data_IF_370782657730
#
_entry.id   IF_370782657730
#
_cell.length_a   1.000
_cell.length_b   1.000
_cell.length_c   1.000
_cell.angle_alpha   90.00
_cell.angle_beta   90.00
_cell.angle_gamma   90.00
#
_symmetry.space_group_name_H-M   'P 1'
#
loop_
_entity.id
_entity.type
_entity.pdbx_description
1 polymer ?
#
# COMPACT_ATOMS: atom_id res chain seq x y z
N UNK A 1 -27.09 5.92 9.26
CA UNK A 1 -25.71 6.29 8.79
C UNK A 1 -25.98 6.27 7.07
N UNK A 2 -25.18 7.57 6.89
CA UNK A 2 -24.98 7.15 4.99
C UNK A 2 -23.49 5.97 5.28
N UNK A 3 -23.52 4.71 4.40
CA UNK A 3 -22.67 4.09 4.39
C UNK A 3 -21.88 3.39 2.96
N UNK A 4 -21.07 3.65 3.16
CA UNK A 4 -20.28 3.22 2.20
C UNK A 4 -20.87 1.32 1.53
N UNK A 5 -21.45 1.16 1.03
CA UNK A 5 -21.96 -0.45 0.35
C UNK A 5 -20.88 -1.21 0.06
N UNK A 6 -19.88 -1.96 0.45
CA UNK A 6 -19.29 -2.80 -0.47
C UNK A 6 -19.20 -3.27 -1.29
N UNK A 7 -20.63 -4.27 -1.45
CA UNK A 7 -21.17 -5.22 -2.16
C UNK A 7 -21.94 -4.63 -3.18
N UNK A 8 -22.19 -3.58 -3.72
CA UNK A 8 -22.09 -2.36 -4.75
C UNK A 8 -20.77 -2.40 -5.47
N UNK A 9 -19.97 -1.47 -4.16
CA UNK A 9 -18.62 -1.25 -5.00
C UNK A 9 -17.83 -2.26 -5.69
N UNK A 10 -18.32 -3.50 -5.13
CA UNK A 10 -17.32 -4.68 -5.85
C UNK A 10 -18.18 -5.22 -7.02
N UNK A 11 -19.38 -4.77 -7.40
CA UNK A 11 -20.30 -5.58 -8.40
C UNK A 11 -19.75 -3.68 -9.63
N UNK A 12 -20.05 -2.83 -9.59
CA UNK A 12 -19.61 -1.95 -10.14
C UNK A 12 -17.88 -2.05 -10.55
N UNK A 13 -16.94 -2.41 -9.88
CA UNK A 13 -15.81 -2.72 -10.02
C UNK A 13 -15.56 -3.87 -11.10
N UNK A 14 -16.22 -5.25 -10.99
CA UNK A 14 -16.28 -5.81 -11.61
C UNK A 14 -16.95 -5.51 -12.75
N UNK A 15 -17.84 -4.74 -13.02
CA UNK A 15 -18.51 -4.77 -14.54
C UNK A 15 -17.77 -3.73 -15.43
N UNK A 16 -17.09 -2.85 -14.45
CA UNK A 16 -15.78 -1.90 -15.12
C UNK A 16 -14.48 -2.54 -15.71
N UNK A 17 -14.11 -3.60 -14.89
CA UNK A 17 -12.98 -4.32 -14.78
C UNK A 17 -13.23 -5.75 -15.95
N UNK A 18 -14.39 -5.74 -16.61
CA UNK A 18 -14.66 -6.64 -17.52
C UNK A 18 -14.57 -8.01 -17.19
N UNK A 19 -14.24 -8.88 -18.10
CA UNK A 19 -13.96 -10.26 -17.82
C UNK A 19 -12.63 -10.73 -17.42
N UNK A 20 -12.93 -11.70 -16.51
CA UNK A 20 -11.43 -12.61 -15.55
C UNK A 20 -10.21 -13.20 -16.90
N UNK A 21 -9.31 -13.12 -16.80
CA UNK A 21 -8.50 -14.13 -17.67
C UNK A 21 -9.28 -15.62 -17.39
N UNK A 22 -9.38 -16.43 -18.53
CA UNK A 22 -10.06 -17.75 -18.70
C UNK A 22 -8.97 -18.74 -18.09
N UNK A 23 -9.20 -19.57 -17.11
CA UNK A 23 -8.34 -20.35 -17.06
C UNK A 23 -9.12 -22.09 -16.45
N UNK A 24 -8.68 -22.66 -16.30
CA UNK A 24 -9.46 -24.11 -16.69
C UNK A 24 -8.78 -24.45 -15.07
N UNK A 25 -10.47 -24.84 -14.92
CA UNK A 25 -10.53 -25.17 -12.83
C UNK A 25 -9.17 -25.64 -12.14
N UNK A 26 -8.87 -26.58 -12.66
CA UNK A 26 -7.27 -27.13 -12.39
C UNK A 26 -6.22 -26.08 -12.61
N UNK A 27 -6.27 -25.62 -13.53
CA UNK A 27 -5.35 -24.43 -13.24
C UNK A 27 -5.18 -23.50 -12.33
N UNK A 28 -6.75 -22.69 -12.25
CA UNK A 28 -7.14 -22.18 -11.29
C UNK A 28 -6.74 -22.31 -9.79
N UNK A 29 -7.27 -23.71 -9.46
CA UNK A 29 -6.47 -24.08 -8.20
C UNK A 29 -5.08 -24.00 -7.93
N UNK A 30 -4.72 -24.83 -9.21
CA UNK A 30 -2.83 -24.75 -8.70
C UNK A 30 -2.16 -23.34 -8.54
N UNK A 31 -2.76 -22.34 -9.31
CA UNK A 31 -2.29 -20.76 -8.93
C UNK A 31 -2.61 -20.65 -7.80
N UNK A 32 -3.73 -20.52 -7.14
CA UNK A 32 -4.17 -20.20 -5.65
C UNK A 32 -3.44 -21.27 -5.00
N UNK A 33 -3.07 -22.15 -5.30
CA UNK A 33 -2.26 -23.27 -4.45
C UNK A 33 -0.94 -22.52 -3.89
N UNK A 34 -0.48 -22.28 -5.58
CA UNK A 34 1.25 -22.00 -5.38
C UNK A 34 1.13 -20.49 -4.72
N UNK A 35 0.55 -19.19 -4.89
CA UNK A 35 -0.01 -18.12 -4.07
C UNK A 35 0.35 -18.26 -2.45
N UNK A 36 -0.52 -19.07 -2.26
CA UNK A 36 -0.47 -19.96 -0.95
C UNK A 36 0.55 -20.41 -0.31
N UNK A 37 1.15 -21.38 -1.06
CA UNK A 37 2.76 -21.68 -0.03
C UNK A 37 3.56 -21.00 -0.73
N UNK A 38 3.59 -19.93 -0.88
CA UNK A 38 4.43 -18.35 -1.53
C UNK A 38 4.39 -17.21 0.02
N UNK A 39 2.95 -16.66 -0.04
CA UNK A 39 2.52 -16.32 0.94
C UNK A 39 2.97 -16.93 2.63
N UNK A 40 2.99 -18.45 2.83
CA UNK A 40 3.70 -18.98 3.90
C UNK A 40 4.81 -19.15 4.20
N UNK A 41 5.87 -18.69 2.98
CA UNK A 41 7.51 -19.18 2.72
C UNK A 41 7.85 -17.66 3.03
N UNK A 42 7.34 -16.78 2.55
CA UNK A 42 8.03 -15.13 2.53
C UNK A 42 8.34 -14.57 3.97
N UNK A 43 7.68 -14.55 5.07
CA UNK A 43 7.70 -14.34 6.51
C UNK A 43 9.23 -14.79 6.74
N UNK A 44 9.83 -15.89 6.46
CA UNK A 44 11.25 -16.09 6.75
C UNK A 44 11.97 -15.10 6.02
N UNK A 45 11.99 -15.15 4.73
CA UNK A 45 12.77 -14.17 3.85
C UNK A 45 12.68 -12.65 4.18
N UNK A 46 11.32 -11.99 4.62
CA UNK A 46 11.40 -10.51 5.13
C UNK A 46 12.16 -10.57 6.15
N UNK A 47 12.03 -11.53 7.31
CA UNK A 47 12.47 -11.13 8.20
C UNK A 47 14.12 -11.56 8.21
N UNK A 48 15.11 -12.19 7.54
CA UNK A 48 16.13 -12.74 7.61
C UNK A 48 16.64 -11.30 6.68
N UNK A 49 15.87 -11.06 5.67
CA UNK A 49 16.75 -9.57 5.07
C UNK A 49 16.24 -8.08 6.07
N UNK A 50 14.73 -8.03 6.49
CA UNK A 50 14.32 -6.57 7.06
C UNK A 50 15.25 -6.77 8.59
N UNK A 51 15.36 -7.68 9.08
CA UNK A 51 16.03 -8.16 10.72
C UNK A 51 14.94 -7.61 11.31
N UNK A 52 13.67 -7.91 11.36
CA UNK A 52 12.27 -7.59 11.91
C UNK A 52 11.76 -8.88 12.26
N UNK A 53 10.93 -8.79 13.27
CA UNK A 53 10.58 -10.31 13.45
C UNK A 53 9.17 -10.96 12.64
N UNK A 54 9.97 -12.29 12.46
CA UNK A 54 9.39 -13.07 11.56
C UNK A 54 7.91 -13.81 12.46
N UNK A 55 8.37 -14.02 13.78
CA UNK A 55 6.96 -14.52 14.23
C UNK A 55 5.97 -13.86 14.33
N UNK A 56 5.93 -12.59 14.34
CA UNK A 56 4.87 -11.88 14.41
C UNK A 56 4.32 -11.80 13.31
N UNK A 57 5.03 -12.44 12.03
CA UNK A 57 4.43 -11.90 10.77
C UNK A 57 3.32 -12.93 10.30
N UNK A 58 4.22 -14.62 10.96
CA UNK A 58 3.80 -15.94 10.28
C UNK A 58 2.41 -16.29 10.99
N UNK A 59 2.29 -15.71 12.52
CA UNK A 59 1.09 -16.00 13.56
C UNK A 59 -0.07 -15.22 12.95
N UNK A 60 0.08 -13.83 12.87
CA UNK A 60 -1.27 -12.99 12.61
C UNK A 60 -1.66 -12.71 11.52
N UNK A 61 -0.64 -12.48 9.91
CA UNK A 61 -1.58 -12.07 9.06
C UNK A 61 -2.07 -12.61 8.35
N UNK A 62 -3.52 -12.46 8.46
CA UNK A 62 -4.39 -13.81 7.63
C UNK A 62 -4.02 -13.32 5.85
N UNK A 63 -4.31 -14.00 5.27
CA UNK A 63 -4.16 -14.15 4.05
C UNK A 63 -4.91 -14.90 3.16
N UNK A 64 -5.88 -13.99 2.08
CA UNK A 64 -6.52 -13.69 1.50
C UNK A 64 -6.22 -14.18 0.10
N UNK A 65 -6.70 -14.84 -0.94
CA UNK A 65 -6.34 -14.84 -2.09
C UNK A 65 -7.67 -14.99 -3.07
N UNK A 66 -7.99 -13.73 -3.62
CA UNK A 66 -9.41 -12.93 -3.43
C UNK A 66 -9.91 -12.97 -5.77
N UNK A 67 -10.69 -12.21 -5.83
CA UNK A 67 -10.81 -11.94 -7.10
C UNK A 67 -11.06 -10.60 -7.24
N UNK A 68 -11.10 -10.00 -7.99
CA UNK A 68 -10.78 -8.02 -8.32
C UNK A 68 -12.83 -7.78 -7.76
N UNK A 69 -13.55 -8.64 -8.06
CA UNK A 69 -14.67 -7.77 -7.15
C UNK A 69 -14.67 -7.89 -5.62
N UNK A 70 -14.46 -9.06 -4.85
CA UNK A 70 -13.98 -9.17 -3.37
C UNK A 70 -12.99 -8.51 -3.04
N UNK A 71 -11.60 -8.10 -4.05
CA UNK A 71 -10.38 -7.18 -3.55
C UNK A 71 -11.23 -5.64 -3.82
N UNK A 72 -11.89 -5.00 -4.25
CA UNK A 72 -12.94 -4.02 -4.59
C UNK A 72 -13.35 -3.86 -3.61
N UNK A 73 -14.85 -4.91 -2.91
CA UNK A 73 -15.09 -5.01 -2.09
C UNK A 73 -14.50 -4.68 -0.21
N UNK A 74 -13.25 -5.63 -0.44
CA UNK A 74 -12.49 -5.80 0.70
C UNK A 74 -11.83 -4.29 1.06
N UNK A 75 -11.75 -3.40 -0.04
CA UNK A 75 -10.88 -1.79 -0.21
C UNK A 75 -12.05 -1.45 0.25
N UNK A 76 -13.19 -1.14 -0.74
CA UNK A 76 -14.05 -0.46 0.44
C UNK A 76 -14.40 -0.44 1.33
N UNK A 77 -14.61 -1.56 2.56
CA UNK A 77 -14.98 -1.97 3.68
C UNK A 77 -14.04 -1.28 4.55
N UNK A 78 -12.61 -1.35 4.14
CA UNK A 78 -12.14 -0.78 4.75
C UNK A 78 -11.56 0.64 5.12
N UNK A 79 -11.39 1.29 3.74
CA UNK A 79 -12.21 2.94 4.01
C UNK A 79 -13.17 3.34 3.87
N UNK A 80 -14.39 2.42 3.79
CA UNK A 80 -15.45 2.80 4.75
C UNK A 80 -15.06 2.98 6.27
N UNK A 81 -14.50 2.05 7.12
CA UNK A 81 -14.67 2.02 8.51
C UNK A 81 -13.47 2.93 8.97
N UNK A 82 -12.78 3.79 7.92
CA UNK A 82 -11.50 4.49 8.32
C UNK A 82 -11.77 5.66 8.17
N UNK A 83 -12.35 6.29 6.69
CA UNK A 83 -12.53 7.40 6.05
C UNK A 83 -14.44 8.18 6.07
N UNK A 84 -14.98 6.59 6.31
CA UNK A 84 -16.29 6.91 5.82
C UNK A 84 -17.15 8.12 5.92
N UNK A 85 -16.91 8.47 7.21
CA UNK A 85 -17.73 10.31 7.57
C UNK A 85 -17.03 11.34 6.74
N UNK A 86 -15.75 11.76 6.68
CA UNK A 86 -15.26 12.21 5.85
C UNK A 86 -15.27 11.99 4.16
N UNK A 87 -15.32 10.81 4.13
CA UNK A 87 -15.65 11.19 2.23
C UNK A 87 -17.27 11.51 2.09
N UNK A 88 -18.10 11.16 3.09
CA UNK A 88 -19.31 11.25 2.72
C UNK A 88 -19.69 12.99 2.87
N UNK A 89 -18.91 13.81 3.93
CA UNK A 89 -18.94 14.69 4.25
C UNK A 89 -18.40 15.87 3.33
N UNK A 90 -17.42 15.65 2.33
CA UNK A 90 -16.55 16.22 1.23
C UNK A 90 -17.92 15.97 0.43
N UNK A 91 -18.22 15.26 0.21
CA UNK A 91 -19.62 15.42 -0.77
C UNK A 91 -20.77 16.17 -0.98
N UNK A 92 -20.85 15.78 0.54
CA UNK A 92 -22.26 17.08 0.80
C UNK A 92 -21.52 18.62 0.42
N UNK A 93 -20.23 18.46 0.92
CA UNK A 93 -19.87 20.33 0.73
C UNK A 93 -19.46 20.52 -0.62
N UNK A 94 -19.18 19.78 -1.73
CA UNK A 94 -18.85 20.38 -3.21
C UNK A 94 -20.58 21.03 -3.56
N UNK A 95 -21.72 20.54 -2.75
CA UNK A 95 -22.64 20.59 -3.07
C UNK A 95 -23.67 22.20 -2.48
N UNK A 96 -22.95 22.47 -1.71
CA UNK A 96 -23.30 24.30 -1.21
C UNK A 96 -23.77 25.19 -2.09
N UNK A 97 -24.52 25.36 -3.08
CA UNK A 97 -25.06 26.36 -4.01
C UNK A 97 -26.68 26.27 -4.37
N UNK A 98 -27.62 26.21 -3.60
CA UNK A 98 -29.30 26.75 -3.97
C UNK A 98 -29.96 25.81 -2.68
N UNK A 99 -31.00 26.42 -2.76
CA UNK A 99 -32.10 25.81 -1.65
C UNK A 99 -32.90 24.73 -2.66
N UNK A 100 -32.40 23.80 -3.67
CA UNK A 100 -32.78 23.08 -4.07
C UNK A 100 -31.87 21.65 -3.94
N UNK A 101 -31.26 21.41 -2.80
CA UNK A 101 -30.16 20.63 -2.43
C UNK A 101 -30.48 19.88 -1.66
N UNK A 102 -31.45 20.27 -0.41
CA UNK A 102 -32.03 19.60 0.39
C UNK A 102 -32.60 18.05 0.14
N UNK A 103 -32.97 17.63 -0.95
CA UNK A 103 -33.55 16.45 -2.25
C UNK A 103 -32.77 16.19 -2.69
N UNK A 104 -31.47 16.20 -2.71
CA UNK A 104 -30.20 15.98 -3.38
C UNK A 104 -28.83 15.08 -2.49
N UNK A 105 -28.97 15.36 -1.47
CA UNK A 105 -27.87 14.91 -0.61
C UNK A 105 -27.47 13.66 -1.56
N UNK A 106 -26.20 13.25 -1.77
CA UNK A 106 -25.85 12.06 -2.69
C UNK A 106 -25.98 11.05 -1.42
N UNK A 107 -27.04 10.23 -2.44
CA UNK A 107 -27.22 9.03 -1.63
C UNK A 107 -25.80 8.15 -1.30
N UNK A 108 -26.03 7.24 -0.26
CA UNK A 108 -24.97 6.13 0.15
C UNK A 108 -24.38 5.50 -1.32
N UNK A 109 -25.49 5.23 -1.80
CA UNK A 109 -25.68 4.13 -3.48
C UNK A 109 -24.58 5.03 -4.72
N UNK A 110 -24.79 6.44 -4.54
CA UNK A 110 -24.10 7.38 -5.89
C UNK A 110 -22.71 7.30 -4.32
N UNK A 111 -22.25 7.53 -4.26
CA UNK A 111 -20.30 7.46 -3.40
C UNK A 111 -20.28 6.57 -3.46
N UNK A 112 -20.95 5.22 -3.54
CA UNK A 112 -20.24 3.60 -3.41
C UNK A 112 -20.19 3.29 -4.99
N UNK A 113 -21.21 4.21 -5.50
CA UNK A 113 -20.54 3.66 -7.44
C UNK A 113 -19.58 4.37 -7.65
N UNK A 114 -19.17 6.09 -7.17
CA UNK A 114 -17.88 6.49 -7.63
C UNK A 114 -16.67 5.85 -6.85
N UNK A 115 -16.74 5.73 -5.49
CA UNK A 115 -15.69 4.70 -5.19
C UNK A 115 -15.49 3.23 -6.21
N UNK A 116 -16.44 2.97 -6.05
CA UNK A 116 -16.10 1.33 -6.80
C UNK A 116 -16.00 1.50 -8.57
N UNK A 117 -16.08 2.79 -9.39
CA UNK A 117 -15.56 3.26 -10.10
C UNK A 117 -14.40 3.53 -10.02
N UNK A 118 -13.74 4.49 -8.87
CA UNK A 118 -12.31 4.37 -8.60
C UNK A 118 -11.36 3.35 -8.36
N UNK A 119 -11.84 2.56 -7.51
CA UNK A 119 -11.07 1.41 -7.59
C UNK A 119 -11.63 0.27 -8.23
N UNK A 120 -12.21 0.28 -9.55
CA UNK A 120 -12.15 -0.55 -10.58
C UNK A 120 -10.88 -0.23 -11.70
N UNK A 121 -10.31 1.11 -11.71
CA UNK A 121 -9.06 1.56 -12.26
C UNK A 121 -8.20 0.74 -11.59
N UNK A 122 -8.08 0.23 -10.70
CA UNK A 122 -6.82 -0.49 -9.69
C UNK A 122 -6.64 -1.59 -10.04
N UNK A 123 -8.40 -1.94 -9.65
CA UNK A 123 -8.62 -3.74 -9.94
C UNK A 123 -7.60 -4.86 -11.03
N UNK A 124 -7.41 -3.90 -11.67
CA UNK A 124 -6.44 -4.91 -12.98
C UNK A 124 -5.09 -4.99 -13.12
N UNK A 125 -4.96 -4.06 -11.85
CA UNK A 125 -3.31 -4.07 -12.08
C UNK A 125 -2.90 -3.87 -10.71
N UNK A 126 -3.39 -4.50 -9.71
CA UNK A 126 -3.05 -5.01 -8.29
C UNK A 126 -2.59 -6.22 -8.41
N UNK A 127 -1.86 -6.46 -8.07
CA UNK A 127 -1.22 -8.26 -7.84
C UNK A 127 -1.31 -8.93 -6.26
N UNK A 128 -1.18 -7.73 -5.46
CA UNK A 128 -1.50 -7.84 -4.26
C UNK A 128 -1.32 -6.46 -3.20
N UNK A 129 -1.86 -6.53 -2.12
CA UNK A 129 -1.76 -5.58 -1.07
C UNK A 129 -2.35 -6.08 0.52
N UNK A 130 -1.34 -5.31 1.28
CA UNK A 130 -1.26 -5.29 2.07
C UNK A 130 -2.13 -4.16 2.97
N UNK A 131 -3.25 -4.79 3.93
CA UNK A 131 -4.02 -4.00 4.06
C UNK A 131 -4.40 -3.87 5.83
N UNK A 132 -3.68 -2.22 6.23
CA UNK A 132 -3.61 -2.16 7.47
C UNK A 132 -4.94 -2.19 8.13
N UNK A 133 -5.86 -1.23 7.60
CA UNK A 133 -7.22 -0.83 7.79
C UNK A 133 -8.07 -1.85 7.73
N UNK A 134 -7.87 -3.05 7.90
CA UNK A 134 -9.08 -4.50 7.32
C UNK A 134 -9.49 -4.13 8.89
N UNK A 135 -11.32 -4.22 8.68
CA UNK A 135 -11.71 -4.37 10.07
C UNK A 135 -11.22 -5.65 10.91
N UNK A 136 -11.33 -5.57 12.16
CA UNK A 136 -10.94 -6.77 13.01
C UNK A 136 -12.24 -7.63 13.03
N UNK A 137 -12.83 -8.97 12.62
CA UNK A 137 -13.27 -10.16 13.01
C UNK A 137 -14.01 -9.84 14.02
N UNK A 138 -13.13 -9.71 15.57
CA UNK A 138 -13.64 -9.92 16.45
C UNK A 138 -13.10 -9.17 17.66
N UNK A 139 -12.69 -7.98 17.21
CA UNK A 139 -11.81 -6.89 18.46
C UNK A 139 -10.77 -7.61 18.83
N UNK A 140 -9.93 -8.32 18.12
CA UNK A 140 -8.73 -8.65 18.25
C UNK A 140 -7.79 -7.54 17.93
N UNK A 141 -7.02 -7.47 18.18
CA UNK A 141 -5.93 -6.98 17.03
C UNK A 141 -5.19 -7.59 16.50
N UNK A 142 -5.67 -7.87 15.02
CA UNK A 142 -4.90 -8.83 14.14
C UNK A 142 -4.49 -7.46 12.97
N UNK A 143 -3.24 -7.51 12.79
CA UNK A 143 -2.45 -6.28 12.18
C UNK A 143 -2.78 -6.22 10.64
N UNK A 144 -4.12 -5.77 10.51
CA UNK A 144 -4.33 -5.77 8.99
C UNK A 144 -4.90 -7.34 8.22
N UNK A 145 -4.52 -7.14 6.96
CA UNK A 145 -4.90 -8.71 6.37
C UNK A 145 -3.90 -8.56 4.76
N UNK A 146 -3.21 -9.71 4.73
CA UNK A 146 -2.67 -9.62 3.17
C UNK A 146 -3.65 -10.23 2.19
N UNK A 147 -3.78 -9.48 1.03
CA UNK A 147 -4.73 -9.93 -0.12
C UNK A 147 -4.13 -10.09 -1.40
N UNK A 148 -4.23 -10.80 -2.09
CA UNK A 148 -3.34 -11.80 -3.84
C UNK A 148 -4.77 -11.53 -4.46
N UNK A 149 -4.61 -11.22 -5.34
CA UNK A 149 -5.52 -11.06 -6.58
C UNK A 149 -4.67 -12.01 -7.32
N UNK A 150 -5.42 -13.28 -7.43
CA UNK A 150 -5.21 -14.41 -8.20
C UNK A 150 -5.36 -14.25 -9.72
N UNK A 151 -6.55 -13.82 -10.52
CA UNK A 151 -6.34 -13.38 -11.98
C UNK A 151 -5.23 -12.60 -12.21
N UNK A 152 -4.67 -11.66 -11.71
CA UNK A 152 -3.93 -10.37 -11.96
C UNK A 152 -2.40 -10.57 -11.83
N UNK A 153 -2.18 -11.77 -10.55
CA UNK A 153 -0.96 -12.59 -10.97
C UNK A 153 -1.33 -13.50 -11.94
N UNK A 154 -2.14 -14.33 -12.40
CA UNK A 154 -1.86 -15.35 -13.55
C UNK A 154 -2.03 -14.34 -15.02
N UNK A 155 -2.37 -13.22 -14.92
CA UNK A 155 -2.47 -12.48 -16.15
C UNK A 155 -0.86 -11.94 -16.69
N UNK A 156 -0.56 -11.25 -15.59
CA UNK A 156 0.48 -10.69 -15.79
C UNK A 156 2.12 -11.86 -15.56
N UNK A 157 1.60 -12.73 -15.26
CA UNK A 157 2.74 -14.27 -15.19
C UNK A 157 2.30 -14.44 -16.97
N UNK A 158 1.44 -14.88 -17.44
CA UNK A 158 1.10 -14.94 -18.87
C UNK A 158 1.58 -13.65 -19.90
N UNK A 159 1.13 -12.57 -19.41
CA UNK A 159 1.67 -11.49 -20.45
C UNK A 159 3.12 -11.36 -20.50
N UNK A 160 4.11 -11.79 -19.26
CA UNK A 160 5.44 -11.41 -19.69
C UNK A 160 6.14 -12.83 -19.44
N UNK A 161 5.60 -13.65 -19.52
CA UNK A 161 5.85 -15.58 -19.33
C UNK A 161 6.99 -15.54 -18.58
N UNK A 162 6.08 -15.17 -17.04
CA UNK A 162 7.37 -15.37 -15.69
C UNK A 162 6.74 -16.89 -15.19
N UNK A 163 8.04 -17.04 -14.64
CA UNK A 163 7.67 -18.51 -13.29
C UNK A 163 6.80 -17.60 -12.84
N UNK A 164 6.07 -18.70 -12.23
CA UNK A 164 4.87 -18.19 -11.26
C UNK A 164 5.09 -18.40 -9.64
N UNK A 165 5.90 -19.38 -9.30
CA UNK A 165 5.96 -19.56 -8.38
C UNK A 165 7.14 -18.08 -7.79
N UNK A 166 7.96 -17.59 -8.72
CA UNK A 166 9.01 -16.77 -8.31
C UNK A 166 8.29 -15.28 -8.51
N UNK A 167 7.47 -15.21 -9.40
CA UNK A 167 6.25 -14.14 -8.81
C UNK A 167 5.33 -13.84 -7.81
N UNK A 168 5.07 -15.23 -7.78
CA UNK A 168 3.99 -14.97 -6.35
C UNK A 168 4.98 -14.86 -4.86
N UNK A 169 6.32 -15.54 -5.11
CA UNK A 169 6.80 -15.52 -4.22
C UNK A 169 6.91 -13.58 -3.91
N UNK A 170 7.57 -13.02 -5.48
CA UNK A 170 7.99 -11.27 -5.34
C UNK A 170 6.68 -10.93 -4.70
N UNK A 171 5.55 -11.08 -4.91
CA UNK A 171 4.34 -10.44 -4.64
C UNK A 171 4.08 -10.08 -3.26
N UNK A 172 4.10 -11.83 -2.51
CA UNK A 172 3.97 -11.97 -0.86
C UNK A 172 5.51 -11.33 -0.01
N UNK A 173 6.51 -11.34 -0.58
CA UNK A 173 7.68 -10.91 0.04
C UNK A 173 7.08 -9.01 -0.21
N UNK A 174 6.76 -8.49 -0.87
CA UNK A 174 6.50 -7.44 -1.04
C UNK A 174 5.56 -6.88 0.00
N UNK A 175 4.47 -7.41 0.14
CA UNK A 175 3.31 -7.02 1.22
C UNK A 175 3.59 -7.18 2.49
N UNK A 176 4.45 -8.67 2.53
CA UNK A 176 4.43 -9.15 4.26
C UNK A 176 5.84 -8.17 4.06
N UNK A 177 6.68 -7.68 3.67
CA UNK A 177 7.38 -6.08 3.87
C UNK A 177 6.45 -4.61 4.99
N UNK A 178 5.50 -4.85 4.29
CA UNK A 178 4.76 -3.76 4.53
C UNK A 178 4.05 -4.48 5.90
N UNK A 179 3.34 -5.54 5.96
CA UNK A 179 2.96 -6.11 7.10
C UNK A 179 4.09 -6.04 8.06
N UNK A 180 5.71 -6.47 8.36
CA UNK A 180 6.37 -5.84 8.92
C UNK A 180 6.71 -4.83 9.95
N UNK A 181 6.74 -3.97 8.58
CA UNK A 181 6.46 -2.23 9.00
C UNK A 181 5.44 -2.16 10.09
N UNK A 182 4.17 -2.62 9.45
CA UNK A 182 3.30 -1.96 10.77
C UNK A 182 3.21 -3.21 11.93
N UNK A 183 3.58 -4.24 11.87
CA UNK A 183 3.89 -5.21 13.31
C UNK A 183 5.02 -4.55 14.34
N UNK A 184 6.12 -4.12 13.51
CA UNK A 184 7.32 -3.72 13.81
C UNK A 184 6.54 -1.92 14.41
N UNK A 185 6.26 -0.95 13.89
CA UNK A 185 5.40 0.15 14.14
C UNK A 185 4.20 0.20 14.52
N UNK A 186 3.34 -0.25 15.38
CA UNK A 186 2.22 0.16 16.08
C UNK A 186 1.31 1.51 15.76
N UNK A 187 2.30 2.41 16.11
CA UNK A 187 2.12 3.98 15.77
C UNK A 187 1.41 4.13 14.07
N UNK A 188 2.19 3.41 13.66
CA UNK A 188 1.98 3.91 11.95
C UNK A 188 0.51 3.66 11.39
N UNK A 189 0.12 3.09 11.80
CA UNK A 189 -1.78 2.76 11.56
C UNK A 189 -2.28 4.37 11.67
N UNK A 190 -2.15 4.62 13.03
CA UNK A 190 -2.80 5.52 13.66
C UNK A 190 -2.28 7.07 12.78
N UNK A 191 -1.17 6.92 12.45
CA UNK A 191 -0.54 7.92 11.97
C UNK A 191 -1.07 8.39 11.12
N UNK A 192 -0.87 7.59 9.88
CA UNK A 192 -1.67 7.34 8.41
C UNK A 192 -2.93 7.68 8.38
N UNK A 193 -3.72 7.11 9.32
CA UNK A 193 -5.24 7.76 9.63
C UNK A 193 -5.36 9.00 10.05
N UNK A 194 -4.83 9.42 10.77
CA UNK A 194 -4.76 10.97 11.18
C UNK A 194 -4.60 11.92 10.19
N UNK A 195 -3.43 11.29 9.86
CA UNK A 195 -2.96 12.41 8.50
C UNK A 195 -3.86 12.90 7.07
N UNK A 196 -4.29 11.29 6.81
CA UNK A 196 -5.70 11.18 5.93
C UNK A 196 -7.49 11.89 6.18
N UNK A 197 -7.44 11.74 7.42
CA UNK A 197 -8.39 12.53 7.40
C UNK A 197 -8.02 13.99 7.46
N UNK A 198 -6.83 14.78 8.14
CA UNK A 198 -6.36 16.23 7.85
C UNK A 198 -6.68 16.45 6.22
N UNK A 199 -6.13 15.71 5.64
CA UNK A 199 -6.03 15.85 4.40
C UNK A 199 -7.16 16.19 3.49
N UNK A 200 -8.21 15.04 3.97
CA UNK A 200 -10.11 15.19 3.26
C UNK A 200 -10.58 16.37 4.00
N UNK A 201 -10.18 17.14 4.90
CA UNK A 201 -10.66 18.05 5.68
C UNK A 201 -9.97 19.20 4.97
N UNK A 202 -8.84 19.36 4.76
CA UNK A 202 -8.38 20.61 4.16
C UNK A 202 -8.99 20.98 2.76
N UNK A 203 -8.69 19.22 1.85
CA UNK A 203 -9.48 19.42 0.50
C UNK A 203 -10.12 20.07 0.12
N UNK A 204 -10.88 20.34 1.59
CA UNK A 204 -12.65 20.88 1.56
C UNK A 204 -12.81 22.62 1.59
N UNK A 205 -11.47 22.76 2.54
CA UNK A 205 -11.71 23.99 2.14
C UNK A 205 -11.08 25.15 1.01
N UNK A 206 -11.02 26.25 1.24
CA UNK A 206 -10.64 27.60 -0.01
C UNK A 206 -9.36 27.11 -0.50
N UNK A 207 -8.63 26.62 0.22
CA UNK A 207 -6.70 26.18 -0.40
C UNK A 207 -5.71 25.04 -0.75
N UNK A 208 -6.85 24.18 -1.57
CA UNK A 208 -6.62 22.45 -1.41
C UNK A 208 -5.69 22.89 -1.96
N UNK A 209 -4.63 23.47 -2.75
CA UNK A 209 -3.20 23.47 -3.56
C UNK A 209 -2.40 23.54 -3.00
N UNK A 210 -2.61 24.10 -1.87
CA UNK A 210 -1.27 24.68 -1.20
C UNK A 210 -0.95 23.26 0.17
N UNK A 211 -2.10 22.90 0.70
CA UNK A 211 -1.68 22.28 1.79
C UNK A 211 -0.96 20.23 1.46
N UNK A 212 -0.65 20.30 0.23
CA UNK A 212 -0.08 19.30 -0.53
C UNK A 212 1.63 18.71 -0.62
N UNK A 213 1.64 19.52 -0.32
CA UNK A 213 3.48 19.64 -0.14
C UNK A 213 3.92 19.75 0.91
N UNK A 214 3.31 20.49 1.83
CA UNK A 214 3.67 20.78 3.57
C UNK A 214 2.28 20.18 4.20
N UNK A 215 2.78 19.80 5.56
CA UNK A 215 1.54 19.52 6.69
C UNK A 215 1.55 17.89 6.30
N UNK A 216 -0.14 18.03 6.51
CA UNK A 216 -0.27 16.76 6.39
C UNK A 216 -0.08 15.64 5.07
N UNK A 217 0.30 16.31 4.69
CA UNK A 217 -0.08 16.01 2.90
C UNK A 217 1.57 15.35 2.66
N UNK A 218 2.55 16.47 2.85
CA UNK A 218 4.01 16.00 3.00
C UNK A 218 4.53 15.10 3.55
N UNK A 219 3.91 14.84 5.27
CA UNK A 219 4.25 13.64 6.01
C UNK A 219 3.53 12.44 5.60
N UNK A 220 2.67 12.42 4.86
CA UNK A 220 2.12 11.24 4.22
C UNK A 220 2.73 10.63 3.05
N UNK A 221 3.04 11.81 2.24
CA UNK A 221 4.36 11.80 1.25
C UNK A 221 5.98 11.42 1.52
N UNK A 222 6.26 11.16 2.70
CA UNK A 222 7.38 10.87 2.92
C UNK A 222 7.33 9.34 3.73
N UNK A 223 6.26 9.39 4.20
CA UNK A 223 5.73 7.92 5.23
C UNK A 223 5.81 6.91 4.12
N UNK A 224 4.82 7.26 3.25
CA UNK A 224 4.55 6.37 2.05
C UNK A 224 6.22 5.89 1.29
N UNK A 225 6.87 7.26 0.90
CA UNK A 225 7.94 7.07 0.12
C UNK A 225 9.30 5.68 0.61
N UNK A 226 9.20 5.76 1.92
CA UNK A 226 10.02 5.14 3.09
C UNK A 226 9.65 3.54 3.13
N UNK A 227 8.15 3.33 3.24
CA UNK A 227 7.64 1.84 3.17
C UNK A 227 7.70 1.49 2.03
N UNK A 228 7.67 1.95 0.52
CA UNK A 228 7.65 1.38 -0.38
C UNK A 228 9.10 1.35 -0.44
N UNK A 229 9.92 2.37 -0.41
CA UNK A 229 11.52 2.61 -0.47
C UNK A 229 12.09 1.03 0.36
N UNK A 230 11.29 0.73 1.40
CA UNK A 230 12.05 -0.30 2.24
C UNK A 230 11.47 -1.52 1.71
N UNK A 231 10.46 -1.26 1.04
CA UNK A 231 9.84 -2.38 0.90
C UNK A 231 10.30 -3.25 -0.53
N UNK A 232 11.18 -2.61 -1.42
CA UNK A 232 12.21 -2.23 -2.99
C UNK A 232 13.35 -2.84 -2.23
N UNK A 233 14.15 -2.03 -0.88
CA UNK A 233 15.08 -2.72 -0.45
C UNK A 233 15.16 -4.40 -0.07
N UNK A 234 14.04 -4.30 0.58
CA UNK A 234 14.01 -6.21 0.66
C UNK A 234 14.36 -7.00 -0.47
N UNK A 235 13.48 -6.23 -1.24
CA UNK A 235 13.08 -7.26 -2.79
C UNK A 235 14.10 -7.03 -3.39
N UNK A 236 15.28 -6.19 -3.20
CA UNK A 236 16.51 -6.23 -3.61
C UNK A 236 17.46 -6.59 -2.84
N UNK A 237 17.74 -7.27 -1.69
CA UNK A 237 18.22 -7.82 -0.74
C UNK A 237 18.09 -9.99 -0.72
N UNK A 238 16.76 -9.97 -1.49
CA UNK A 238 16.43 -11.36 -1.36
C UNK A 238 17.74 -12.15 -2.22
N UNK A 239 18.00 -13.34 -1.67
CA UNK A 239 19.29 -14.24 -2.21
C UNK A 239 18.48 -14.26 -3.52
N UNK A 240 19.53 -14.67 -4.67
CA UNK A 240 19.17 -15.45 -6.24
C UNK A 240 18.76 -16.83 -6.09
N UNK A 241 19.10 -17.38 -4.98
CA UNK A 241 18.81 -18.69 -5.06
C UNK A 241 17.39 -19.23 -4.14
N UNK A 242 17.05 -18.04 -3.73
CA UNK A 242 15.56 -17.94 -3.85
C UNK A 242 14.78 -17.42 -4.56
N UNK A 243 14.80 -16.45 -5.16
CA UNK A 243 14.20 -16.03 -6.17
C UNK A 243 14.95 -16.06 -7.92
N UNK A 244 15.47 -16.90 -8.41
CA UNK A 244 16.05 -17.31 -9.53
C UNK A 244 15.73 -16.36 -10.77
N UNK A 245 14.14 -15.89 -10.93
CA UNK A 245 14.04 -15.10 -11.68
C UNK A 245 13.99 -13.60 -11.58
N UNK A 246 14.64 -13.18 -10.26
CA UNK A 246 14.11 -11.78 -9.73
C UNK A 246 15.21 -10.26 -11.09
N UNK A 247 16.00 -10.98 -11.61
CA UNK A 247 15.95 -9.69 -13.19
C UNK A 247 14.63 -9.95 -14.03
N UNK A 248 14.51 -10.73 -14.39
CA UNK A 248 13.10 -11.15 -15.82
C UNK A 248 11.70 -10.18 -14.72
N UNK A 249 11.53 -10.99 -13.39
CA UNK A 249 11.08 -9.86 -12.28
C UNK A 249 10.99 -8.63 -12.49
N UNK A 250 11.85 -7.93 -12.26
CA UNK A 250 12.25 -6.71 -11.96
C UNK A 250 12.21 -5.56 -13.25
N UNK A 251 12.08 -6.40 -14.61
CA UNK A 251 12.23 -5.42 -16.15
C UNK A 251 10.68 -5.52 -16.24
N UNK A 252 9.87 -6.99 -15.86
CA UNK A 252 8.37 -6.98 -15.80
C UNK A 252 7.63 -6.04 -15.14
N UNK A 253 8.11 -5.68 -13.91
CA UNK A 253 7.90 -4.55 -13.10
C UNK A 253 8.02 -3.41 -13.94
N UNK A 254 9.27 -3.12 -13.46
CA UNK A 254 9.49 -1.80 -14.24
C UNK A 254 8.65 -1.03 -15.89
N UNK A 255 8.27 -1.99 -17.04
CA UNK A 255 8.03 -2.33 -17.82
C UNK A 255 6.24 -1.84 -17.27
N UNK A 256 5.81 -2.52 -16.33
CA UNK A 256 4.29 -1.57 -15.81
C UNK A 256 4.57 -0.51 -15.45
N UNK A 257 5.31 -0.18 -14.36
CA UNK A 257 5.09 0.71 -13.98
C UNK A 257 4.94 1.87 -14.62
N UNK A 258 5.88 2.09 -15.93
CA UNK A 258 5.67 2.99 -16.93
C UNK A 258 4.09 3.22 -17.43
N UNK A 259 3.12 2.29 -17.07
CA UNK A 259 2.18 2.68 -17.59
C UNK A 259 1.13 2.57 -16.38
N UNK A 260 1.48 2.33 -15.08
CA UNK A 260 0.61 3.10 -14.31
C UNK A 260 1.03 2.01 -12.76
N UNK A 261 1.44 2.97 -11.67
CA UNK A 261 0.97 2.47 -10.59
C UNK A 261 -0.11 2.44 -10.12
N UNK A 262 -0.74 1.58 -9.50
CA UNK A 262 -2.11 1.62 -9.17
C UNK A 262 -2.95 2.66 -7.94
N UNK A 263 -1.35 2.77 -6.54
CA UNK A 263 -1.06 3.19 -5.97
C UNK A 263 -1.21 4.60 -5.45
N UNK A 264 -0.19 4.67 -6.68
CA UNK A 264 -0.24 6.30 -6.95
C UNK A 264 -1.15 6.84 -7.59
N UNK A 265 -2.06 6.44 -8.93
CA UNK A 265 -3.74 6.90 -9.45
C UNK A 265 -4.77 6.80 -8.32
N UNK A 266 -4.62 6.06 -7.19
CA UNK A 266 -5.69 6.13 -6.07
C UNK A 266 -5.26 7.26 -5.45
N UNK A 267 -3.97 7.26 -4.86
CA UNK A 267 -4.07 8.23 -3.98
C UNK A 267 -3.61 9.71 -4.40
N UNK A 268 -3.45 9.82 -5.79
CA UNK A 268 -3.77 10.97 -6.58
C UNK A 268 -5.20 11.34 -6.88
N UNK A 269 -6.17 10.74 -7.04
CA UNK A 269 -7.71 10.90 -6.84
C UNK A 269 -7.99 10.77 -5.39
N UNK A 270 -7.79 10.34 -3.98
CA UNK A 270 -8.17 10.79 -3.40
C UNK A 270 -7.72 11.97 -2.92
N UNK A 271 -6.91 12.54 -3.25
CA UNK A 271 -5.82 13.64 -2.70
C UNK A 271 -5.81 14.79 -3.73
N UNK A 272 -6.32 14.63 -5.30
CA UNK A 272 -6.32 15.19 -6.08
C UNK A 272 -4.67 15.60 -6.68
N UNK A 273 -3.53 15.15 -5.86
CA UNK A 273 -2.32 15.24 -5.65
C UNK A 273 -1.70 14.68 -7.17
N UNK A 274 -0.98 15.74 -8.21
CA UNK A 274 0.00 15.33 -9.05
C UNK A 274 1.40 14.67 -8.47
N UNK A 275 1.53 13.10 -7.59
CA UNK A 275 3.25 13.45 -6.99
C UNK A 275 4.02 13.04 -7.93
N UNK A 276 4.99 13.95 -8.01
CA UNK A 276 5.89 13.88 -9.26
C UNK A 276 6.47 12.30 -8.48
N UNK A 277 6.66 11.78 -9.78
CA UNK A 277 7.42 10.53 -10.41
C UNK A 277 8.47 10.39 -9.37
N UNK A 278 9.64 11.63 -9.31
CA UNK A 278 10.66 11.57 -8.73
C UNK A 278 10.47 11.29 -6.81
N UNK A 279 9.35 11.07 -6.35
CA UNK A 279 9.63 10.76 -4.94
C UNK A 279 9.80 9.39 -4.49
N UNK A 280 9.66 8.25 -5.44
CA UNK A 280 9.53 7.03 -5.35
C UNK A 280 10.72 6.70 -5.23
N UNK A 281 11.78 7.07 -6.42
CA UNK A 281 12.93 6.99 -6.33
C UNK A 281 13.47 7.47 -5.20
N UNK A 282 13.24 8.69 -4.44
CA UNK A 282 13.68 9.08 -3.46
C UNK A 282 13.61 8.51 -2.46
N UNK A 283 13.07 7.58 -2.02
CA UNK A 283 12.68 6.35 -1.34
C UNK A 283 13.44 5.52 -0.79
N UNK A 284 13.59 4.40 -1.82
CA UNK A 284 14.57 3.82 -2.04
C UNK A 284 16.37 4.46 -2.12
N UNK A 285 16.35 5.83 -2.25
CA UNK A 285 17.40 6.55 -2.09
C UNK A 285 17.47 6.47 -0.77
N UNK A 286 17.02 7.12 -0.09
CA UNK A 286 17.03 7.22 1.13
C UNK A 286 17.39 6.21 1.87
N UNK A 287 16.56 5.00 2.02
CA UNK A 287 17.10 3.22 2.92
C UNK A 287 17.88 3.21 2.61
N UNK A 288 18.47 3.20 1.18
CA UNK A 288 20.00 2.68 0.43
C UNK A 288 20.83 3.37 1.60
N UNK A 289 21.10 4.65 1.22
CA UNK A 289 22.09 5.61 1.92
C UNK A 289 22.08 5.82 3.34
N UNK A 290 20.64 5.05 4.24
CA UNK A 290 20.68 5.31 5.51
C UNK A 290 21.44 3.82 6.00
N UNK A 291 20.98 2.64 5.24
CA UNK A 291 21.30 1.04 5.41
C UNK A 291 22.92 1.40 5.56
N UNK A 292 23.54 1.70 4.26
CA UNK A 292 25.08 2.26 4.15
C UNK A 292 25.64 2.66 5.34
N UNK A 293 25.12 3.96 5.60
CA UNK A 293 25.85 4.96 7.20
C UNK A 293 25.35 3.71 8.57
N UNK A 294 24.74 3.28 8.36
CA UNK A 294 24.14 2.60 9.76
C UNK A 294 23.05 1.43 9.87
N UNK A 295 23.73 0.48 8.60
CA UNK A 295 23.26 -1.13 8.74
C UNK A 295 21.78 -0.72 8.98
N UNK A 296 21.07 -1.81 9.04
CA UNK A 296 19.84 -2.01 8.64
C UNK A 296 18.86 -2.33 10.35
N UNK A 297 19.90 -2.55 10.94
CA UNK A 297 19.55 -2.44 12.36
C UNK A 297 19.27 -0.92 13.28
N UNK A 298 20.10 0.05 12.56
CA UNK A 298 19.82 1.49 12.19
C UNK A 298 18.56 1.93 11.83
N UNK A 299 18.42 1.13 10.22
CA UNK A 299 17.29 1.91 9.69
C UNK A 299 16.23 1.70 10.03
N UNK A 300 15.92 0.58 11.10
CA UNK A 300 15.11 0.10 11.67
C UNK A 300 14.69 0.77 13.07
N UNK A 301 15.00 1.59 13.78
CA UNK A 301 15.22 2.45 14.18
C UNK A 301 13.73 3.73 14.11
N UNK A 302 13.72 3.65 12.52
CA UNK A 302 12.57 4.39 12.33
C UNK A 302 11.29 3.98 12.97
N UNK A 303 11.30 2.64 12.71
CA UNK A 303 9.62 2.17 13.04
C UNK A 303 9.56 2.21 14.65
N UNK A 304 10.58 2.27 15.76
CA UNK A 304 10.53 2.59 17.31
C UNK A 304 9.73 3.41 17.55
N UNK A 305 9.51 4.51 16.74
CA UNK A 305 8.80 6.19 17.51
C UNK A 305 8.38 6.60 16.44
N UNK A 306 7.02 7.67 16.43
CA UNK A 306 6.43 8.30 15.18
C UNK A 306 7.22 9.37 15.10
N UNK A 307 8.39 9.87 16.26
CA UNK A 307 9.23 10.99 16.01
C UNK A 307 10.34 10.81 15.10
N UNK A 308 10.32 9.55 14.90
CA UNK A 308 11.72 8.80 13.95
C UNK A 308 10.96 8.90 12.46
N UNK A 309 9.53 9.06 12.60
CA UNK A 309 9.08 9.31 11.45
C UNK A 309 10.41 10.57 10.31
N UNK A 310 10.70 10.08 9.12
CA UNK A 310 11.45 11.24 8.53
C UNK A 310 10.13 12.36 7.49
N UNK A 311 11.06 13.79 7.42
CA UNK A 311 10.13 14.51 6.90
C UNK A 311 10.30 14.27 5.26
N UNK A 312 10.01 15.14 4.36
CA UNK A 312 10.20 15.05 2.66
C UNK A 312 11.54 15.85 2.72
N UNK A 313 12.25 16.63 3.75
CA UNK A 313 13.62 17.22 3.42
C UNK A 313 14.72 15.97 3.65
N UNK A 314 14.54 15.44 4.67
CA UNK A 314 15.56 14.49 5.13
C UNK A 314 15.37 13.11 4.38
N UNK A 315 13.94 12.78 3.16
CA UNK A 315 13.92 12.00 2.17
C UNK A 315 14.87 12.26 1.49
N UNK A 316 14.85 13.37 1.04
CA UNK A 316 16.14 14.27 -0.30
C UNK A 316 17.25 14.63 0.38
N UNK A 317 17.69 14.16 1.83
CA UNK A 317 18.61 14.20 2.41
C UNK A 317 19.23 13.56 3.58
N UNK A 318 19.19 12.15 3.27
CA UNK A 318 19.03 10.90 4.26
C UNK A 318 20.06 10.90 5.43
N UNK A 319 21.32 11.49 5.25
CA UNK A 319 22.06 11.75 6.46
C UNK A 319 21.32 12.37 7.41
N UNK A 320 20.74 13.45 7.36
CA UNK A 320 20.08 14.42 8.12
C UNK A 320 19.29 13.43 9.14
N UNK A 321 18.44 12.81 8.36
CA UNK A 321 17.90 11.99 9.12
C UNK A 321 18.55 11.08 10.29
N UNK A 322 19.44 10.75 9.60
CA UNK A 322 20.28 9.78 10.17
C UNK A 322 21.31 10.46 11.66
N UNK A 323 21.61 11.80 11.22
CA UNK A 323 22.24 12.64 12.56
C UNK A 323 21.02 12.83 13.68
N UNK A 324 19.71 13.02 12.96
CA UNK A 324 18.78 13.52 14.14
C UNK A 324 18.56 12.08 15.23
N UNK A 325 18.44 11.33 14.71
CA UNK A 325 17.70 10.09 15.17
C UNK A 325 18.82 9.30 15.43
N UNK A 326 20.01 8.91 15.35
CA UNK A 326 20.94 7.90 15.54
C UNK A 326 22.06 9.02 16.55
N UNK A 327 22.31 9.87 15.56
CA UNK A 327 22.94 11.09 16.49
C UNK A 327 24.60 10.95 15.38
N UNK A 328 25.74 11.51 15.84
CA UNK A 328 26.74 11.65 15.49
C UNK A 328 27.81 10.77 15.48
N UNK A 329 27.79 9.42 16.84
CA UNK A 329 28.67 8.28 17.12
C UNK A 329 28.19 7.48 15.73
N UNK A 330 28.12 7.42 14.82
CA UNK A 330 28.26 6.49 14.01
C UNK A 330 29.51 7.02 12.38
N UNK A 331 30.00 8.29 12.46
CA UNK A 331 31.04 8.77 12.01
C UNK A 331 32.24 7.84 12.76
N UNK A 332 32.50 6.98 13.38
CA UNK A 332 33.82 6.69 14.21
C UNK A 332 34.03 5.22 14.07
N UNK A 333 32.66 4.35 12.98
CA UNK A 333 32.83 2.97 12.94
C UNK A 333 33.38 2.71 11.80
N UNK A 334 33.94 3.41 10.84
CA UNK A 334 35.01 3.64 10.06
C UNK A 334 36.12 3.79 10.00
N UNK A 335 37.09 3.63 11.16
CA UNK A 335 38.74 3.89 11.11
C UNK A 335 39.68 2.81 11.96
#
# INVERSE_FOLDING_TARGET
MAHIDPTLVGKVSSILTGRIPQAPPQEARAVVAGIRAMARRAPDIVAAVSKMDAAQLSATVPVYVLDREQWAAGTASSLGAVLGDELLSAHVGESQGGRLKALTAPSSALVSVEVGAGLALMAKSVLGQYDPLAPNADGAQVPGRLVLVAPNILEFQRAFDLDQRDLALWVCVHELTHAAQFAQAPWLRDYIISRARAMVKDATGSDASLALDSGPGGDISAIMSVLEGHAEFVMNAVPIGQLPSKRRLKTAMRTRRDNSSPWKKWLQRLTGMDMKMGQYAAGETFVSEVVKAVGVEGLNQLWDDPLNAPSIEEIASPLTWVHRVIGTDYLGRDS
#
